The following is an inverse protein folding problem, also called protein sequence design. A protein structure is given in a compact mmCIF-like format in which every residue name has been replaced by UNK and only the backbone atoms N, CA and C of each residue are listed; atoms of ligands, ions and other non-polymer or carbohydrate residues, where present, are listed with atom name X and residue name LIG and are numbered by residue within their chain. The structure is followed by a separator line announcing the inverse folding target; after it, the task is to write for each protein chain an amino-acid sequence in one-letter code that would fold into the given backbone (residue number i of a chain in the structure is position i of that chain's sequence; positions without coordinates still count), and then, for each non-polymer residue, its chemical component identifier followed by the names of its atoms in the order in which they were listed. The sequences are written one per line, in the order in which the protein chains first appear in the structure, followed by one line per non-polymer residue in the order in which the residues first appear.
data_IF_675894927388
#
_entry.id   IF_675894927388
#
_cell.length_a   1.000
_cell.length_b   1.000
_cell.length_c   1.000
_cell.angle_alpha   90.00
_cell.angle_beta   90.00
_cell.angle_gamma   90.00
#
_symmetry.space_group_name_H-M   'P 1'
#
loop_
_entity.id
_entity.type
_entity.pdbx_description
1 polymer ?
#
# COMPACT_ATOMS: atom_id res chain seq x y z
N UNK A 1 -20.73 2.21 3.92
CA UNK A 1 -21.11 3.32 3.57
C UNK A 1 -19.79 4.68 3.63
N UNK A 2 -19.51 4.99 2.93
CA UNK A 2 -18.33 5.79 2.62
C UNK A 2 -18.87 7.14 2.95
N UNK A 3 -18.68 7.98 4.04
CA UNK A 3 -18.88 9.37 4.53
C UNK A 3 -18.16 10.13 4.06
N UNK A 4 -18.64 11.17 3.29
CA UNK A 4 -18.22 11.96 2.32
C UNK A 4 -17.48 13.21 2.72
N UNK A 5 -17.74 13.66 3.82
CA UNK A 5 -17.05 14.22 4.79
C UNK A 5 -16.78 14.11 6.31
N UNK A 6 -15.70 13.95 6.72
CA UNK A 6 -15.33 14.01 8.29
C UNK A 6 -15.05 15.12 9.20
N UNK A 7 -15.25 14.43 10.30
CA UNK A 7 -14.05 16.20 11.14
C UNK A 7 -13.14 15.23 11.77
N UNK A 8 -12.20 15.29 11.98
CA UNK A 8 -10.73 14.30 12.43
C UNK A 8 -10.23 14.94 13.77
N UNK A 9 -9.58 14.15 14.89
CA UNK A 9 -9.18 14.61 15.98
C UNK A 9 -7.74 14.96 15.80
N UNK A 10 -6.99 14.91 15.06
CA UNK A 10 -5.53 15.41 14.47
C UNK A 10 -6.07 16.62 13.45
N UNK A 11 -7.07 16.75 12.98
CA UNK A 11 -7.03 18.26 12.18
C UNK A 11 -8.82 18.61 12.52
N UNK A 12 -8.97 19.35 13.88
CA UNK A 12 -10.17 19.41 13.98
C UNK A 12 -10.61 21.00 13.38
N UNK A 13 -9.76 21.66 12.91
CA UNK A 13 -10.35 22.80 12.43
C UNK A 13 -11.31 22.91 11.45
N UNK A 14 -10.38 22.13 10.35
CA UNK A 14 -11.42 21.70 8.91
C UNK A 14 -11.93 20.48 9.25
N UNK A 15 -12.86 19.97 8.06
CA UNK A 15 -13.85 18.75 7.64
C UNK A 15 -12.74 18.24 6.35
N UNK A 16 -12.41 17.15 6.74
CA UNK A 16 -11.64 15.99 5.15
C UNK A 16 -12.51 15.76 4.51
N UNK A 17 -12.94 15.94 3.31
CA UNK A 17 -13.15 15.12 2.61
C UNK A 17 -12.83 13.88 1.72
N UNK A 18 -13.59 12.94 1.44
CA UNK A 18 -13.52 11.70 0.56
C UNK A 18 -13.08 11.78 -0.43
N UNK A 19 -11.89 11.62 -0.98
CA UNK A 19 -11.76 11.65 -2.72
C UNK A 19 -10.75 10.52 -3.18
N UNK A 20 -10.30 10.08 -3.97
CA UNK A 20 -9.86 8.76 -4.76
C UNK A 20 -8.95 9.74 -6.22
N UNK A 21 -7.82 10.14 -5.31
CA UNK A 21 -6.21 10.21 -6.33
C UNK A 21 -5.64 9.20 -7.28
N UNK A 22 -5.55 9.22 -8.45
CA UNK A 22 -4.38 8.89 -9.26
C UNK A 22 -3.26 8.66 -9.06
N UNK A 23 -2.50 10.32 -7.40
CA UNK A 23 -1.50 10.86 -7.75
C UNK A 23 -1.01 10.41 -6.21
N UNK A 24 0.21 9.74 -6.08
CA UNK A 24 0.74 9.38 -4.64
C UNK A 24 0.64 11.32 -3.74
N UNK A 25 0.49 10.42 -2.79
CA UNK A 25 0.22 10.88 -1.14
C UNK A 25 0.72 10.94 -0.16
N UNK A 26 1.25 11.79 0.55
CA UNK A 26 2.11 11.53 2.42
C UNK A 26 0.69 12.22 2.98
N UNK A 27 0.38 10.56 4.04
CA UNK A 27 0.02 10.63 5.12
C UNK A 27 0.22 11.43 6.20
N UNK A 28 -1.00 12.46 6.54
CA UNK A 28 -0.15 12.93 7.48
C UNK A 28 -0.56 12.23 8.74
N UNK A 29 -1.48 11.22 9.06
CA UNK A 29 -1.83 10.10 10.69
C UNK A 29 -0.18 9.33 10.25
N UNK A 30 -0.24 8.28 9.50
CA UNK A 30 1.23 7.76 9.69
C UNK A 30 2.38 7.53 9.16
N UNK A 31 2.17 9.17 8.43
CA UNK A 31 3.94 9.49 7.69
C UNK A 31 3.99 8.27 6.72
N UNK A 32 3.26 7.57 6.38
CA UNK A 32 3.37 6.75 5.38
C UNK A 32 2.82 7.49 3.92
N UNK A 33 3.45 6.93 2.46
CA UNK A 33 2.92 7.57 1.16
C UNK A 33 1.72 6.49 0.94
N UNK A 34 0.68 7.04 0.32
CA UNK A 34 -0.98 6.13 -0.17
C UNK A 34 -1.16 6.84 -1.48
N UNK A 35 -1.47 6.05 -1.79
CA UNK A 35 -2.38 6.36 -3.53
C UNK A 35 -3.92 5.69 -3.23
N UNK A 36 -4.57 6.59 -4.25
CA UNK A 36 -6.07 6.10 -4.42
C UNK A 36 -7.00 6.89 -3.47
N UNK A 37 -7.85 6.02 -2.84
CA UNK A 37 -9.02 6.57 -1.98
C UNK A 37 -8.54 7.03 -0.49
N UNK A 38 -8.68 8.68 -0.37
CA UNK A 38 -8.02 9.49 0.35
C UNK A 38 -9.56 10.76 1.34
N UNK A 39 -8.55 10.75 2.57
CA UNK A 39 -9.48 11.62 3.11
C UNK A 39 -8.80 12.89 2.97
N UNK A 40 -8.89 13.77 2.63
CA UNK A 40 -8.13 15.21 2.49
C UNK A 40 -8.82 16.73 2.55
N UNK A 41 -8.54 17.80 3.17
CA UNK A 41 -8.78 18.72 3.66
C UNK A 41 -8.76 19.91 1.97
N UNK A 42 -9.97 20.53 1.95
CA UNK A 42 -9.51 21.53 0.89
C UNK A 42 -9.33 22.66 1.40
N UNK A 43 -9.15 23.25 2.28
CA UNK A 43 -8.58 24.50 2.54
C UNK A 43 -7.04 24.34 3.19
N UNK A 44 -6.03 23.37 3.49
CA UNK A 44 -5.07 22.69 3.80
C UNK A 44 -4.24 21.68 3.09
N UNK A 45 -2.78 21.56 2.88
CA UNK A 45 -2.61 20.45 2.34
C UNK A 45 -2.41 19.18 3.72
N UNK A 46 -3.71 19.05 3.94
CA UNK A 46 -3.85 17.74 5.17
C UNK A 46 -4.40 16.78 4.30
N UNK A 47 -3.55 15.09 4.33
CA UNK A 47 -4.45 14.26 3.50
C UNK A 47 -3.83 13.18 4.85
N UNK A 48 -5.22 11.87 5.00
CA UNK A 48 -5.06 10.83 5.45
C UNK A 48 -5.44 9.70 4.47
N UNK A 49 -5.00 8.24 4.91
CA UNK A 49 -5.20 7.25 4.49
C UNK A 49 -6.67 7.27 4.84
N UNK A 50 -8.15 6.21 4.36
CA UNK A 50 -8.80 5.96 4.88
C UNK A 50 -8.58 5.36 6.48
N UNK A 51 -7.79 4.11 6.41
CA UNK A 51 -7.45 3.96 7.68
C UNK A 51 -6.86 4.52 8.58
N UNK A 52 -6.30 5.64 8.38
CA UNK A 52 -5.91 6.85 9.21
C UNK A 52 -6.93 7.66 9.74
N UNK A 53 -7.81 8.17 8.83
CA UNK A 53 -9.04 8.80 9.02
C UNK A 53 -9.98 8.25 9.90
N UNK A 54 -10.60 6.85 9.63
CA UNK A 54 -11.38 6.13 10.31
C UNK A 54 -10.69 5.06 11.26
N UNK A 55 -9.72 5.50 12.23
CA UNK A 55 -9.17 4.55 12.62
C UNK A 55 -10.09 3.44 14.05
N UNK A 56 -9.57 2.57 13.84
CA UNK A 56 -10.37 1.48 14.42
C UNK A 56 -9.84 1.38 15.92
N UNK A 57 -10.43 1.82 17.02
CA UNK A 57 -10.03 2.37 18.55
C UNK A 57 -8.85 0.56 18.47
N UNK A 58 -9.20 -0.34 17.99
CA UNK A 58 -8.38 -1.72 18.64
C UNK A 58 -8.90 -2.78 17.68
N UNK A 59 -7.39 -3.26 16.90
CA UNK A 59 -7.30 -4.06 15.97
C UNK A 59 -6.92 -5.36 16.52
N UNK A 60 -7.31 -6.79 15.69
CA UNK A 60 -6.63 -7.97 15.68
C UNK A 60 -5.73 -8.77 14.31
N UNK A 61 -4.76 -8.70 14.30
CA UNK A 61 -3.78 -9.57 12.55
C UNK A 61 -4.12 -10.97 12.85
N UNK A 62 -3.50 -11.36 11.47
CA UNK A 62 -3.97 -13.06 11.70
C UNK A 62 -2.77 -13.52 12.01
N UNK A 63 -1.26 -12.31 11.58
CA UNK A 63 0.37 -13.32 11.96
C UNK A 63 0.44 -12.71 13.13
N UNK A 64 -0.03 -12.38 14.01
CA UNK A 64 -0.13 -12.24 15.75
C UNK A 64 -1.74 -12.56 16.76
N UNK A 65 -1.52 -13.81 16.31
CA UNK A 65 -3.04 -14.78 16.95
C UNK A 65 -3.16 -14.08 18.88
N UNK A 66 -2.34 -13.68 19.34
CA UNK A 66 -2.01 -13.40 20.68
C UNK A 66 -1.89 -12.16 21.09
N UNK A 67 -1.94 -11.13 19.76
CA UNK A 67 -1.68 -9.70 20.14
C UNK A 67 -3.41 -8.72 19.96
N UNK A 68 -3.33 -8.03 20.93
CA UNK A 68 -4.38 -6.83 20.59
C UNK A 68 -3.46 -5.71 19.99
N UNK A 69 -3.37 -4.97 18.63
CA UNK A 69 -3.12 -3.60 19.06
C UNK A 69 -4.37 -2.70 19.06
N UNK A 70 -3.77 -1.68 20.39
CA UNK A 70 -4.44 -0.43 20.81
C UNK A 70 -3.88 0.73 19.07
N UNK A 71 -4.88 1.35 18.79
CA UNK A 71 -4.39 2.64 17.90
C UNK A 71 -4.13 3.90 18.77
N UNK A 72 -2.84 4.25 18.19
CA UNK A 72 -2.55 5.54 19.33
C UNK A 72 -2.26 7.03 18.33
N UNK A 73 -2.54 8.26 18.75
CA UNK A 73 -1.80 9.27 17.35
C UNK A 73 -0.53 9.19 17.07
N UNK A 74 0.02 8.88 18.29
CA UNK A 74 1.41 8.88 18.49
C UNK A 74 2.31 7.47 18.56
N UNK A 75 3.34 6.88 18.56
CA UNK A 75 4.58 6.48 19.23
C UNK A 75 4.26 6.11 20.46
N UNK A 76 3.97 4.89 21.71
CA UNK A 76 4.42 4.84 23.07
C UNK A 76 6.03 5.06 23.16
N UNK A 77 6.07 5.75 24.15
CA UNK A 77 7.59 6.48 24.48
C UNK A 77 8.72 7.07 23.57
N UNK A 78 9.64 6.92 24.11
CA UNK A 78 10.61 8.42 23.74
C UNK A 78 11.75 7.20 22.68
N UNK A 79 11.94 5.99 22.28
CA UNK A 79 12.80 5.56 21.76
C UNK A 79 12.19 5.45 20.32
N UNK A 80 12.96 5.18 19.28
CA UNK A 80 12.54 5.07 17.89
C UNK A 80 11.88 3.89 17.50
N UNK A 81 10.74 3.23 16.88
CA UNK A 81 10.33 2.51 16.62
C UNK A 81 9.77 2.16 15.47
N UNK A 82 9.98 0.80 14.97
CA UNK A 82 9.48 0.56 13.15
C UNK A 82 7.98 -0.20 13.58
N UNK A 83 7.45 -0.40 12.30
CA UNK A 83 6.77 -1.12 11.85
C UNK A 83 7.28 -3.08 11.48
N UNK A 84 6.67 -3.78 12.63
CA UNK A 84 7.15 -4.99 12.01
C UNK A 84 6.67 -5.26 11.00
N UNK A 85 5.77 -4.79 10.03
CA UNK A 85 5.24 -5.13 8.68
C UNK A 85 6.51 -4.82 7.42
N UNK A 86 6.74 -3.44 7.50
CA UNK A 86 7.59 -2.77 6.35
C UNK A 86 9.02 -2.21 7.22
N UNK A 87 9.08 -3.05 8.44
CA UNK A 87 10.17 -2.00 9.21
C UNK A 87 10.84 -0.33 9.05
N UNK A 88 9.99 0.27 7.65
CA UNK A 88 9.71 1.78 8.33
C UNK A 88 9.42 2.26 9.55
N UNK A 89 10.02 3.53 9.79
CA UNK A 89 9.70 4.41 10.80
C UNK A 89 8.34 4.41 11.62
N UNK A 90 8.15 4.17 12.69
CA UNK A 90 6.56 4.99 13.10
C UNK A 90 6.82 6.17 13.86
N UNK A 91 6.62 7.31 13.13
CA UNK A 91 6.55 8.35 13.53
C UNK A 91 5.24 9.24 13.74
N UNK A 92 4.20 8.62 13.66
CA UNK A 92 2.87 9.29 13.69
C UNK A 92 1.50 8.01 14.00
N UNK A 93 0.55 7.96 13.67
CA UNK A 93 -0.46 7.12 13.90
C UNK A 93 0.31 5.54 14.02
N UNK A 94 0.08 4.79 14.83
CA UNK A 94 0.07 3.09 15.13
C UNK A 94 -0.84 2.32 15.61
N UNK A 95 -0.96 1.18 15.58
CA UNK A 95 -1.20 0.17 16.15
C UNK A 95 -0.41 -0.70 16.52
N UNK A 96 -0.53 -0.09 18.29
CA UNK A 96 0.80 -1.24 19.37
C UNK A 96 -0.06 -2.07 20.31
N UNK A 97 0.89 -3.16 20.26
CA UNK A 97 0.49 -4.26 20.99
C UNK A 97 1.24 -4.24 22.56
N UNK A 98 0.58 -3.71 23.85
CA UNK A 98 1.38 -3.56 24.69
C UNK A 98 2.02 -4.17 25.46
N UNK A 99 1.51 -5.89 25.18
CA UNK A 99 1.83 -7.16 25.63
C UNK A 99 3.10 -7.47 24.80
N UNK A 100 3.72 -7.04 23.22
CA UNK A 100 4.42 -7.77 22.64
C UNK A 100 5.14 -6.65 22.18
N UNK A 101 4.83 -5.45 22.37
CA UNK A 101 5.64 -3.98 21.95
C UNK A 101 5.92 -4.62 20.22
N UNK A 102 4.54 -4.97 19.79
CA UNK A 102 4.85 -4.95 18.04
C UNK A 102 3.93 -3.44 17.78
N UNK A 103 4.43 -3.22 16.49
CA UNK A 103 4.12 -2.06 16.07
C UNK A 103 3.66 -2.26 14.85
N UNK A 104 2.33 -1.32 14.46
CA UNK A 104 1.83 -1.77 12.53
C UNK A 104 1.77 -0.04 12.50
N UNK A 105 1.82 0.45 11.11
CA UNK A 105 1.18 1.76 10.67
C UNK A 105 -0.26 0.90 10.36
N UNK A 106 -1.35 2.30 10.59
CA UNK A 106 -2.58 1.58 10.15
C UNK A 106 -2.71 0.86 8.77
N UNK A 107 -1.95 2.03 7.96
CA UNK A 107 -1.69 1.05 6.44
C UNK A 107 -1.28 -0.48 6.05
N UNK A 108 -0.37 -0.68 6.91
CA UNK A 108 0.41 -1.68 6.85
C UNK A 108 -0.62 -3.01 7.73
N UNK A 109 -1.33 -2.71 8.75
CA UNK A 109 -2.31 -3.57 9.77
C UNK A 109 -3.28 -4.20 8.70
N UNK A 110 -3.42 -3.51 7.82
CA UNK A 110 -4.52 -3.64 6.47
C UNK A 110 -4.26 -4.22 5.01
N UNK A 111 -3.03 -4.52 4.93
CA UNK A 111 -2.77 -4.84 4.17
C UNK A 111 -3.31 -6.26 3.94
N UNK A 112 -3.48 -6.34 2.26
CA UNK A 112 -4.15 -7.69 1.75
C UNK A 112 -3.69 -8.98 1.97
N UNK A 113 -3.93 -10.23 2.35
CA UNK A 113 -3.61 -11.54 2.09
C UNK A 113 -2.67 -12.04 0.85
N UNK A 114 -3.80 -11.62 0.09
CA UNK A 114 -3.28 -11.87 -1.58
C UNK A 114 -3.23 -10.87 -2.68
N UNK A 115 -2.35 -10.52 -3.08
CA UNK A 115 -2.11 -9.60 -3.98
C UNK A 115 -2.63 -10.63 -5.52
N UNK A 116 -3.51 -10.01 -6.22
CA UNK A 116 -3.69 -10.73 -7.54
C UNK A 116 -4.06 -9.56 -9.04
N UNK A 117 -3.16 -9.52 -9.55
CA UNK A 117 -3.00 -8.73 -10.70
C UNK A 117 -3.66 -9.76 -12.10
N UNK A 118 -4.34 -10.86 -11.94
CA UNK A 118 -5.09 -11.56 -12.96
C UNK A 118 -4.05 -12.65 -13.59
N UNK A 119 -2.57 -12.24 -13.57
CA UNK A 119 -1.36 -13.57 -13.94
C UNK A 119 -0.71 -13.81 -12.74
N UNK A 120 -0.58 -13.25 -11.60
CA UNK A 120 0.72 -13.40 -11.13
C UNK A 120 -0.13 -13.33 -9.33
N UNK A 121 -0.22 -14.36 -8.36
CA UNK A 121 -1.30 -14.50 -7.22
C UNK A 121 0.06 -13.94 -6.51
N UNK A 122 0.53 -13.50 -5.58
CA UNK A 122 1.50 -13.06 -4.30
C UNK A 122 0.49 -13.26 -3.19
N UNK A 123 1.37 -13.72 -1.94
CA UNK A 123 0.33 -14.06 -1.00
C UNK A 123 1.27 -13.47 0.06
N UNK A 124 1.08 -13.23 0.85
CA UNK A 124 1.41 -12.09 1.71
C UNK A 124 1.81 -13.23 3.22
N UNK A 125 3.09 -13.23 4.14
CA UNK A 125 3.50 -13.80 4.69
C UNK A 125 4.45 -13.11 5.62
N UNK A 126 4.34 -13.81 6.85
CA UNK A 126 5.00 -12.62 8.19
C UNK A 126 6.05 -12.86 8.11
N UNK A 127 6.86 -13.62 7.80
CA UNK A 127 8.01 -14.32 7.48
C UNK A 127 8.59 -14.66 6.46
N UNK A 128 9.75 -14.92 6.00
CA UNK A 128 10.14 -16.38 4.94
C UNK A 128 11.74 -16.43 4.65
N UNK A 129 12.22 -17.23 4.35
CA UNK A 129 13.96 -17.62 4.56
C UNK A 129 14.47 -17.47 3.40
N UNK A 130 13.88 -17.12 2.09
CA UNK A 130 14.00 -16.53 0.69
C UNK A 130 14.86 -15.08 0.37
N UNK A 131 15.70 -14.75 -0.02
CA UNK A 131 16.51 -12.94 -0.45
C UNK A 131 15.17 -12.70 -1.28
N UNK A 132 14.93 -11.07 -0.72
CA UNK A 132 13.96 -10.48 -1.51
C UNK A 132 14.57 -10.06 -3.16
N UNK A 133 13.63 -9.87 -4.04
CA UNK A 133 14.36 -10.23 -5.59
C UNK A 133 14.66 -8.92 -5.64
N UNK A 134 14.22 -7.61 -4.88
CA UNK A 134 14.87 -6.44 -5.16
C UNK A 134 15.58 -5.83 -4.23
N UNK A 135 15.98 -6.51 -3.08
CA UNK A 135 17.08 -6.16 -2.20
C UNK A 135 18.09 -7.24 -2.07
N UNK A 136 18.01 -8.38 -2.06
CA UNK A 136 18.80 -9.10 -2.04
C UNK A 136 19.20 -9.58 -1.20
N UNK A 137 18.11 -9.44 -0.12
CA UNK A 137 18.62 -9.58 1.46
C UNK A 137 17.47 -10.33 1.97
N UNK A 138 18.01 -11.19 2.93
CA UNK A 138 16.86 -12.03 3.75
C UNK A 138 16.52 -11.53 4.79
N UNK A 139 15.17 -11.74 5.19
CA UNK A 139 14.68 -10.99 6.36
C UNK A 139 14.40 -9.73 6.08
N UNK A 140 13.25 -8.70 6.56
CA UNK A 140 13.04 -8.55 7.96
C UNK A 140 11.60 -8.53 8.41
N UNK A 141 11.17 -7.88 7.51
CA UNK A 141 9.62 -7.41 7.69
C UNK A 141 8.68 -8.55 6.69
N UNK A 142 7.50 -8.56 6.52
CA UNK A 142 6.64 -8.91 6.04
C UNK A 142 6.70 -9.06 4.87
N UNK A 143 6.63 -10.39 3.98
CA UNK A 143 6.90 -10.64 2.77
C UNK A 143 5.79 -10.92 1.47
N UNK A 144 5.38 -10.21 0.42
CA UNK A 144 4.91 -11.13 -0.48
C UNK A 144 5.50 -12.37 -1.46
N UNK A 145 5.31 -13.43 -1.75
CA UNK A 145 5.84 -14.47 -1.94
C UNK A 145 4.74 -15.32 -2.80
N UNK A 146 4.84 -15.89 -4.09
CA UNK A 146 4.56 -16.30 -5.23
C UNK A 146 4.37 -17.48 -4.88
N UNK A 147 3.08 -18.37 -5.42
CA UNK A 147 3.32 -19.73 -5.72
C UNK A 147 4.57 -20.88 -6.03
N UNK A 148 4.43 -20.45 -7.04
CA UNK A 148 5.92 -20.50 -7.43
C UNK A 148 7.22 -20.57 -6.72
N UNK A 149 7.15 -19.98 -5.93
CA UNK A 149 8.46 -19.56 -4.78
C UNK A 149 9.55 -18.90 -5.24
N UNK A 150 9.56 -18.35 -6.84
CA UNK A 150 10.14 -17.72 -7.75
C UNK A 150 10.38 -16.06 -7.36
N UNK A 151 9.31 -15.90 -6.58
CA UNK A 151 9.54 -13.91 -6.36
C UNK A 151 9.21 -14.29 -4.98
N UNK A 152 9.92 -13.37 -4.12
CA UNK A 152 9.48 -12.92 -2.88
C UNK A 152 9.82 -11.51 -2.67
N UNK A 153 9.28 -10.50 -2.10
CA UNK A 153 9.67 -9.36 -2.30
C UNK A 153 9.14 -9.00 -0.35
N UNK A 154 9.76 -8.37 -0.11
CA UNK A 154 9.54 -7.63 1.30
C UNK A 154 8.47 -6.20 1.37
N UNK A 155 7.18 -6.49 2.54
CA UNK A 155 6.41 -5.43 2.28
C UNK A 155 6.72 -4.04 1.68
N UNK A 156 7.93 -3.42 2.58
CA UNK A 156 9.16 -2.61 2.45
C UNK A 156 9.38 -2.07 0.96
N UNK A 157 10.16 -3.18 -0.14
CA UNK A 157 10.80 -3.18 -1.31
C UNK A 157 9.11 -3.29 -2.14
N UNK A 158 8.23 -3.59 -2.26
CA UNK A 158 6.93 -3.30 -2.87
C UNK A 158 6.88 -1.83 -3.03
N UNK A 159 6.79 -1.48 -1.62
CA UNK A 159 6.68 0.08 -1.59
C UNK A 159 7.34 0.37 -2.12
N UNK A 160 8.76 0.62 -2.00
CA UNK A 160 9.71 1.44 -3.00
C UNK A 160 9.60 1.15 -4.50
N UNK A 161 9.36 -0.06 -4.70
CA UNK A 161 9.58 0.00 -6.52
C UNK A 161 8.39 0.54 -7.19
N UNK A 162 6.90 1.10 -6.06
CA UNK A 162 5.83 1.59 -6.48
C UNK A 162 6.00 2.75 -6.83
N UNK A 163 7.15 3.41 -5.29
CA UNK A 163 7.41 4.53 -5.59
C UNK A 163 8.56 5.17 -6.68
N UNK A 164 9.54 4.63 -7.03
CA UNK A 164 10.65 4.64 -7.73
C UNK A 164 9.38 5.10 -8.90
N UNK A 165 8.79 4.36 -9.67
CA UNK A 165 7.98 4.39 -10.89
C UNK A 165 7.69 5.45 -10.89
N UNK A 166 7.13 6.29 -10.17
CA UNK A 166 6.62 7.57 -9.99
C UNK A 166 7.90 9.12 -10.03
N UNK A 167 8.63 8.74 -9.52
CA UNK A 167 9.71 9.56 -9.28
C UNK A 167 10.34 10.22 -10.98
N UNK A 168 10.45 9.04 -11.54
CA UNK A 168 10.85 9.56 -13.26
C UNK A 168 9.53 10.75 -13.48
N UNK A 169 8.08 10.75 -13.15
CA UNK A 169 7.64 11.95 -14.10
C UNK A 169 7.67 13.25 -13.30
N UNK A 170 7.90 13.34 -12.35
CA UNK A 170 7.99 14.47 -11.55
C UNK A 170 8.93 15.75 -11.82
N UNK A 171 10.06 15.15 -12.90
CA UNK A 171 10.89 15.82 -13.42
C UNK A 171 10.41 16.86 -14.80
N UNK A 172 9.53 16.82 -15.38
CA UNK A 172 8.85 17.30 -16.72
C UNK A 172 7.65 18.07 -16.27
N UNK A 173 7.81 19.40 -16.68
CA UNK A 173 6.59 20.39 -16.37
C UNK A 173 6.45 20.62 -17.35
N UNK A 174 4.60 19.77 -17.70
CA UNK A 174 3.77 20.09 -18.46
C UNK A 174 2.49 19.02 -18.35
N UNK A 175 1.24 19.43 -18.17
CA UNK A 175 -0.06 18.90 -18.08
C UNK A 175 0.18 18.29 -19.43
N UNK A 176 0.13 17.21 -19.54
CA UNK A 176 -0.32 16.69 -20.85
C UNK A 176 -1.25 14.97 -20.27
N UNK A 177 -2.04 14.88 -20.87
CA UNK A 177 -2.72 13.77 -21.17
C UNK A 177 -2.08 12.93 -20.48
N UNK A 178 -2.81 11.88 -19.50
CA UNK A 178 -2.31 11.12 -18.68
C UNK A 178 -2.76 9.74 -19.87
N UNK A 179 -1.54 8.96 -20.34
CA UNK A 179 -2.11 7.64 -21.06
C UNK A 179 -1.50 6.86 -20.28
N UNK A 180 -2.34 6.24 -19.02
CA UNK A 180 -1.75 5.11 -18.20
C UNK A 180 -0.81 3.93 -18.46
N UNK A 181 0.55 4.57 -17.73
CA UNK A 181 1.39 3.26 -18.36
C UNK A 181 1.92 3.14 -17.00
N UNK A 182 1.31 2.56 -15.85
CA UNK A 182 2.25 1.57 -14.75
C UNK A 182 2.76 0.56 -15.17
N UNK A 183 4.08 0.03 -15.08
CA UNK A 183 4.07 -1.68 -15.22
C UNK A 183 3.25 -2.52 -14.66
N UNK A 184 2.85 -3.20 -15.13
CA UNK A 184 2.41 -4.82 -14.68
C UNK A 184 3.55 -4.87 -13.68
N UNK A 185 2.71 -5.80 -12.08
CA UNK A 185 3.51 -6.47 -11.68
C UNK A 185 4.56 -7.26 -11.97
N UNK A 186 4.58 -7.98 -13.39
CA UNK A 186 5.07 -8.92 -14.05
C UNK A 186 6.36 -7.97 -14.67
N UNK A 187 5.62 -6.90 -15.20
CA UNK A 187 6.92 -6.01 -15.93
C UNK A 187 7.72 -5.87 -14.58
N UNK A 188 7.50 -4.95 -13.84
CA UNK A 188 8.59 -4.88 -12.84
C UNK A 188 9.42 -5.52 -12.23
N UNK A 189 8.75 -7.17 -12.00
CA UNK A 189 9.21 -8.35 -11.67
C UNK A 189 10.33 -8.13 -12.45
N UNK A 190 9.82 -8.40 -14.06
CA UNK A 190 10.89 -8.63 -15.11
C UNK A 190 11.65 -7.54 -15.37
N UNK A 191 11.50 -6.52 -14.78
CA UNK A 191 12.77 -5.35 -15.12
C UNK A 191 13.89 -5.26 -14.25
N UNK A 192 13.84 -6.32 -13.20
CA UNK A 192 14.27 -6.64 -11.81
C UNK A 192 14.93 -8.25 -11.72
N UNK A 193 14.36 -8.58 -12.52
CA UNK A 193 15.01 -10.08 -13.41
C UNK A 193 15.96 -10.34 -14.64
N UNK A 194 16.17 -9.50 -14.96
CA UNK A 194 16.91 -9.35 -16.78
C UNK A 194 18.43 -8.55 -16.35
N UNK A 195 19.68 -8.97 -16.53
CA UNK A 195 20.42 -7.92 -16.81
C UNK A 195 19.98 -7.80 -18.39
N UNK A 196 20.53 -6.43 -18.77
CA UNK A 196 20.81 -6.12 -20.09
C UNK A 196 20.22 -6.79 -21.09
N UNK A 197 18.92 -6.63 -21.70
CA UNK A 197 18.58 -6.98 -23.03
C UNK A 197 17.06 -6.12 -23.69
N UNK A 198 17.60 -5.53 -24.64
CA UNK A 198 16.99 -4.57 -25.51
C UNK A 198 15.62 -5.38 -25.98
N UNK A 199 14.51 -5.81 -26.08
CA UNK A 199 13.68 -6.58 -26.76
C UNK A 199 12.19 -5.90 -26.81
N UNK A 200 11.73 -5.47 -27.73
CA UNK A 200 10.14 -4.76 -27.72
C UNK A 200 9.26 -5.90 -27.57
N UNK A 201 8.34 -6.28 -26.82
CA UNK A 201 7.61 -7.37 -26.48
C UNK A 201 6.12 -6.17 -26.25
N UNK A 202 5.09 -6.97 -26.98
CA UNK A 202 3.68 -5.93 -27.29
C UNK A 202 3.20 -5.97 -26.09
N UNK A 203 2.23 -4.58 -25.80
CA UNK A 203 1.28 -4.49 -24.85
C UNK A 203 0.14 -5.09 -24.98
N UNK A 204 -0.75 -5.95 -25.04
CA UNK A 204 -2.22 -5.48 -24.46
C UNK A 204 -2.24 -6.18 -23.22
N UNK A 205 -3.32 -5.49 -22.84
CA UNK A 205 -4.57 -4.92 -21.65
C UNK A 205 -3.58 -5.86 -20.02
N UNK A 206 -3.40 -4.91 -19.28
CA UNK A 206 -3.20 -4.71 -17.60
C UNK A 206 -3.04 -3.67 -16.83
N UNK A 207 -4.12 -2.64 -17.01
CA UNK A 207 -4.21 -1.17 -16.10
C UNK A 207 -4.42 -1.72 -15.13
N UNK A 208 -5.75 -1.75 -15.20
CA UNK A 208 -6.74 -1.60 -13.67
C UNK A 208 -6.63 -3.11 -12.80
N UNK A 209 -6.00 -3.95 -12.96
CA UNK A 209 -5.40 -5.45 -12.04
C UNK A 209 -4.36 -4.25 -11.58
N UNK A 210 -3.51 -3.64 -11.75
CA UNK A 210 -2.31 -3.23 -11.64
C UNK A 210 -2.86 -2.53 -10.55
N UNK A 211 -3.65 -1.25 -10.92
CA UNK A 211 -3.94 -0.41 -9.77
C UNK A 211 -4.57 -0.53 -9.04
N UNK A 212 -5.38 -1.56 -8.83
CA UNK A 212 -5.60 -2.30 -7.53
C UNK A 212 -4.82 -2.91 -6.61
N UNK A 213 -3.74 -3.61 -6.83
CA UNK A 213 -2.49 -4.19 -6.41
C UNK A 213 -2.06 -2.73 -6.03
N UNK A 214 -1.34 -1.70 -6.59
CA UNK A 214 -0.55 -0.45 -6.06
C UNK A 214 -1.69 0.11 -4.83
N UNK A 215 -2.88 0.51 -5.21
CA UNK A 215 -3.88 0.85 -4.02
C UNK A 215 -3.83 0.60 -2.64
N UNK A 216 -4.26 -0.94 -2.85
CA UNK A 216 -3.71 -1.90 -1.80
C UNK A 216 -2.36 -2.04 -0.86
N UNK A 217 -1.45 -1.51 -1.79
CA UNK A 217 -0.67 -1.95 -0.90
C UNK A 217 0.11 -0.54 -0.30
N UNK A 218 -0.31 0.48 -1.16
CA UNK A 218 -0.03 1.76 -0.21
C UNK A 218 -1.31 2.25 0.30
N UNK A 219 -2.29 1.43 1.03
CA UNK A 219 -3.22 1.85 1.54
C UNK A 219 -4.39 2.27 1.15
N UNK A 220 -5.62 2.18 0.59
CA UNK A 220 -6.58 1.93 -0.32
C UNK A 220 -6.88 0.09 -0.54
N UNK A 221 -7.14 -0.65 -0.05
CA UNK A 221 -8.17 -1.77 0.02
C UNK A 221 -9.11 -1.55 -1.03
N UNK A 222 -10.06 -0.82 -1.08
CA UNK A 222 -11.39 -0.53 -1.66
C UNK A 222 -11.06 -0.62 -3.01
N UNK A 223 -10.07 -0.78 -3.88
CA UNK A 223 -10.21 -1.29 -5.03
C UNK A 223 -10.25 -2.33 -5.33
N UNK A 224 -10.13 -3.19 -4.56
CA UNK A 224 -10.42 -5.04 -4.30
C UNK A 224 -11.42 -5.13 -4.71
N UNK A 225 -12.69 -4.44 -4.71
CA UNK A 225 -14.14 -4.62 -4.53
C UNK A 225 -14.85 -4.17 -6.08
N UNK A 226 -14.14 -3.48 -5.94
CA UNK A 226 -14.72 -3.20 -7.15
C UNK A 226 -14.02 -3.93 -8.69
N UNK A 227 -13.25 -4.51 -8.91
CA UNK A 227 -13.01 -5.13 -9.99
C UNK A 227 -13.81 -6.74 -10.29
N UNK A 228 -14.62 -6.90 -9.17
CA UNK A 228 -15.06 -8.24 -9.31
C UNK A 228 -16.60 -7.96 -9.93
N UNK A 229 -17.40 -6.42 -10.17
CA UNK A 229 -18.47 -6.21 -10.15
C UNK A 229 -18.13 -6.25 -11.62
N UNK A 230 -17.43 -5.46 -12.29
CA UNK A 230 -17.13 -5.44 -13.27
C UNK A 230 -16.83 -6.60 -14.38
N UNK A 231 -16.67 -7.53 -13.94
CA UNK A 231 -16.05 -9.14 -14.79
C UNK A 231 -17.55 -10.06 -14.90
N UNK A 232 -18.82 -9.90 -14.47
CA UNK A 232 -19.87 -10.39 -14.35
C UNK A 232 -21.25 -10.19 -15.05
N UNK A 233 -20.92 -8.79 -15.82
CA UNK A 233 -21.77 -8.39 -16.82
C UNK A 233 -21.07 -8.33 -18.27
N UNK A 234 -20.31 -8.77 -18.47
CA UNK A 234 -20.09 -9.09 -20.38
C UNK A 234 -20.04 -10.39 -20.75
N UNK A 235 -20.97 -10.99 -20.43
CA UNK A 235 -20.83 -13.03 -20.62
C UNK A 235 -22.64 -13.13 -20.57
N UNK A 236 -23.27 -12.36 -20.28
CA UNK A 236 -25.17 -12.17 -20.83
C UNK A 236 -25.18 -11.48 -21.44
N UNK A 237 -26.21 -12.02 -22.55
CA UNK A 237 -26.49 -11.17 -24.46
C UNK A 237 -25.34 -11.32 -25.03
#
# INVERSE_FOLDING_TARGET
MKYTEISHFSHPQHKLKFENSEFPFKCDGCKEVGIGSRYKCTMCDFDLHMHCAIPAPKIFHSFYTKCSFQFFSRPPGDKPRFCNACERDVTGFVYHCKDCGFDLHPCCAKLPMVLNDGEIKLYLYRKVSASCLKCGRKGRSWTYRSSCKKYNLHVACVKDMLMENWQGYIGEKSARKFHTRIPSLKNTLLIHNGRKSKSKIGWEMAGLALQFVISAVLGDPTTLIAGVIGSMISKAW
#
